data_IF_096299146025
#
_entry.id   IF_096299146025
#
_cell.length_a   1.000
_cell.length_b   1.000
_cell.length_c   1.000
_cell.angle_alpha   90.00
_cell.angle_beta   90.00
_cell.angle_gamma   90.00
#
_symmetry.space_group_name_H-M   'P 1'
#
loop_
_entity.id
_entity.type
_entity.pdbx_description
1 polymer ?
#
# COMPACT_ATOMS: atom_id res chain seq x y z
N UNK A 1 -29.56 7.97 -23.98
CA UNK A 1 -31.16 7.95 -24.09
C UNK A 1 -31.17 7.30 -22.96
N UNK A 2 -30.68 6.14 -22.83
CA UNK A 2 -31.57 4.92 -21.75
C UNK A 2 -31.78 5.62 -20.02
N UNK A 3 -30.06 6.75 -19.67
CA UNK A 3 -30.27 6.85 -17.99
C UNK A 3 -31.51 7.97 -18.39
N UNK A 4 -32.13 8.58 -19.06
CA UNK A 4 -32.68 9.89 -19.32
C UNK A 4 -34.24 9.17 -18.96
N UNK A 5 -34.49 8.18 -19.58
CA UNK A 5 -35.74 7.49 -19.60
C UNK A 5 -35.88 6.69 -18.42
N UNK A 6 -34.57 5.87 -18.03
CA UNK A 6 -34.78 5.16 -16.31
C UNK A 6 -34.93 6.03 -15.59
N UNK A 7 -34.05 7.35 -15.37
CA UNK A 7 -34.43 8.48 -13.97
C UNK A 7 -36.09 8.89 -14.40
N UNK A 8 -36.91 9.35 -15.60
CA UNK A 8 -38.11 9.67 -15.65
C UNK A 8 -39.20 8.03 -15.08
N UNK A 9 -38.56 7.39 -15.05
CA UNK A 9 -39.74 6.18 -14.67
C UNK A 9 -39.77 6.25 -13.47
N UNK A 10 -38.49 6.39 -13.08
CA UNK A 10 -38.24 6.50 -11.30
C UNK A 10 -38.77 7.85 -10.54
N UNK A 11 -38.70 8.57 -10.99
CA UNK A 11 -39.47 10.03 -10.62
C UNK A 11 -40.94 9.56 -10.52
N UNK A 12 -41.38 8.91 -11.43
CA UNK A 12 -43.05 8.70 -11.29
C UNK A 12 -43.33 7.75 -10.52
N UNK A 13 -42.60 7.01 -10.10
CA UNK A 13 -42.82 5.19 -9.44
C UNK A 13 -42.31 5.45 -7.93
N UNK A 14 -43.01 6.33 -7.05
CA UNK A 14 -42.90 6.82 -5.70
C UNK A 14 -42.79 5.51 -4.48
N UNK A 15 -42.78 4.45 -5.10
CA UNK A 15 -42.40 3.28 -4.09
C UNK A 15 -40.84 2.28 -4.73
N UNK A 16 -40.29 2.87 -5.13
CA UNK A 16 -38.77 2.63 -5.23
C UNK A 16 -38.53 2.69 -4.17
N UNK A 17 -38.17 1.57 -3.27
CA UNK A 17 -37.43 1.52 -2.11
C UNK A 17 -35.70 1.85 -2.20
N UNK A 18 -35.54 3.17 -2.20
CA UNK A 18 -33.87 3.70 -2.57
C UNK A 18 -32.76 2.81 -2.09
N UNK A 19 -32.75 1.69 -1.26
CA UNK A 19 -32.17 0.95 -0.33
C UNK A 19 -32.10 -0.48 -1.10
N UNK A 20 -32.31 -0.56 -2.39
CA UNK A 20 -32.02 -1.42 -3.22
C UNK A 20 -30.30 -1.50 -3.55
N UNK A 21 -29.86 -2.78 -3.14
CA UNK A 21 -28.03 -2.81 -3.70
C UNK A 21 -27.75 -2.86 -5.07
N UNK A 22 -29.12 -3.26 -5.68
CA UNK A 22 -29.08 -3.14 -7.29
C UNK A 22 -28.41 -1.13 -7.90
N UNK A 23 -29.13 -0.75 -7.51
CA UNK A 23 -29.79 0.56 -7.61
C UNK A 23 -27.64 1.36 -7.25
N UNK A 24 -27.87 1.41 -5.85
CA UNK A 24 -26.58 1.86 -5.20
C UNK A 24 -25.64 1.77 -6.12
N UNK A 25 -25.02 -0.06 -6.73
CA UNK A 25 -24.39 -0.10 -7.58
C UNK A 25 -24.48 0.49 -9.00
N UNK A 26 -25.68 0.72 -9.35
CA UNK A 26 -25.67 1.32 -10.96
C UNK A 26 -26.08 2.95 -10.76
N UNK A 27 -25.68 3.23 -9.53
CA UNK A 27 -25.72 4.65 -9.25
C UNK A 27 -23.89 5.33 -8.88
N UNK A 28 -23.66 4.34 -8.22
CA UNK A 28 -22.26 4.20 -8.24
C UNK A 28 -21.09 4.04 -9.27
N UNK A 29 -21.78 3.01 -10.23
CA UNK A 29 -21.22 2.93 -11.73
C UNK A 29 -21.38 4.13 -12.64
N UNK A 30 -22.56 4.74 -12.15
CA UNK A 30 -22.85 6.02 -13.10
C UNK A 30 -21.69 6.98 -12.65
N UNK A 31 -21.69 7.42 -11.25
CA UNK A 31 -21.13 8.19 -10.67
C UNK A 31 -19.49 8.08 -11.26
N UNK A 32 -19.05 7.12 -11.08
CA UNK A 32 -17.38 6.72 -11.48
C UNK A 32 -17.39 6.81 -12.81
N UNK A 33 -18.37 6.68 -13.82
CA UNK A 33 -17.66 6.84 -15.03
C UNK A 33 -18.55 8.70 -15.67
N UNK A 34 -19.30 9.15 -15.30
CA UNK A 34 -19.19 10.37 -15.23
C UNK A 34 -19.10 11.49 -14.33
N UNK A 35 -18.43 10.97 -13.65
CA UNK A 35 -17.91 12.20 -12.50
C UNK A 35 -16.88 12.77 -13.34
N UNK A 36 -16.60 14.24 -13.60
CA UNK A 36 -15.15 15.21 -13.59
C UNK A 36 -14.11 15.33 -12.70
N UNK A 37 -14.06 13.50 -11.66
CA UNK A 37 -13.34 13.68 -10.92
C UNK A 37 -12.03 13.06 -11.26
N UNK A 38 -10.87 14.24 -11.44
CA UNK A 38 -9.42 14.10 -11.70
C UNK A 38 -9.14 12.39 -11.13
N UNK A 39 -8.99 11.66 -12.07
CA UNK A 39 -8.08 10.22 -11.83
C UNK A 39 -6.60 11.09 -11.66
N UNK A 40 -5.91 9.91 -10.60
CA UNK A 40 -4.89 10.42 -10.30
C UNK A 40 -4.01 9.18 -11.58
N UNK A 41 -3.15 9.89 -11.86
CA UNK A 41 -2.03 9.08 -12.66
C UNK A 41 -1.28 7.81 -11.70
N UNK A 42 -1.36 6.64 -12.51
CA UNK A 42 -0.53 5.69 -12.02
C UNK A 42 1.22 5.92 -11.74
N UNK A 43 1.96 5.05 -10.73
CA UNK A 43 3.12 5.38 -10.60
C UNK A 43 3.43 4.23 -11.25
N UNK A 44 4.46 4.65 -12.21
CA UNK A 44 5.40 4.01 -13.01
C UNK A 44 6.96 3.60 -12.25
N UNK A 45 7.60 2.47 -13.01
CA UNK A 45 8.90 2.15 -12.91
C UNK A 45 9.81 3.39 -12.59
N UNK A 46 9.94 4.50 -13.67
CA UNK A 46 10.38 5.66 -13.97
C UNK A 46 10.65 6.69 -12.47
N UNK A 47 8.48 7.03 -11.83
CA UNK A 47 8.53 7.07 -10.54
C UNK A 47 9.32 6.82 -9.46
N UNK A 48 8.76 5.66 -9.63
CA UNK A 48 9.83 4.62 -8.34
C UNK A 48 11.30 5.27 -8.11
N UNK A 49 12.15 5.16 -9.36
CA UNK A 49 13.31 5.35 -9.34
C UNK A 49 13.56 7.03 -9.04
N UNK A 50 12.26 7.68 -9.34
CA UNK A 50 12.72 8.88 -9.09
C UNK A 50 12.71 9.41 -7.66
N UNK A 51 11.51 8.78 -6.86
CA UNK A 51 11.23 8.23 -5.19
C UNK A 51 12.83 8.08 -4.90
N UNK A 52 13.39 7.15 -5.10
CA UNK A 52 14.50 6.46 -4.89
C UNK A 52 15.58 7.58 -4.43
N UNK A 53 15.60 8.38 -5.54
CA UNK A 53 16.95 9.34 -5.73
C UNK A 53 16.11 10.19 -4.61
N UNK A 54 15.06 10.95 -4.80
CA UNK A 54 14.88 12.11 -3.73
C UNK A 54 14.82 11.30 -1.95
N UNK A 55 14.75 10.00 -1.99
CA UNK A 55 14.79 9.03 -0.81
C UNK A 55 16.84 9.32 -0.29
N UNK A 56 17.42 9.10 -1.43
CA UNK A 56 19.22 9.01 -1.47
C UNK A 56 19.74 10.37 -1.35
N UNK A 57 18.93 11.45 -2.13
CA UNK A 57 19.23 13.05 -1.80
C UNK A 57 18.96 13.21 0.13
N UNK A 58 17.87 12.41 0.58
CA UNK A 58 17.60 13.15 2.08
C UNK A 58 18.59 12.36 3.07
N UNK A 59 19.31 11.35 2.46
CA UNK A 59 19.64 10.48 3.40
C UNK A 59 20.66 11.08 4.39
N UNK A 60 21.29 12.29 4.25
CA UNK A 60 22.19 13.37 5.20
C UNK A 60 21.26 13.44 5.99
N UNK A 61 20.10 13.24 6.26
CA UNK A 61 19.46 14.60 6.96
C UNK A 61 18.38 13.80 7.66
N UNK A 62 17.48 12.63 6.81
CA UNK A 62 16.92 11.73 7.42
C UNK A 62 17.26 10.39 7.70
N UNK A 63 16.41 9.94 9.25
CA UNK A 63 16.68 8.55 10.30
C UNK A 63 16.57 7.67 8.98
N UNK A 64 18.05 6.97 8.96
CA UNK A 64 18.08 6.01 8.33
C UNK A 64 16.94 4.81 8.21
N UNK A 65 16.89 4.57 9.55
CA UNK A 65 16.11 3.67 9.91
C UNK A 65 14.41 3.79 9.44
N UNK A 66 13.85 4.94 9.18
CA UNK A 66 12.71 6.00 9.14
C UNK A 66 12.64 5.31 7.14
N UNK A 67 13.74 5.80 6.83
CA UNK A 67 14.07 6.13 5.39
C UNK A 67 13.98 4.72 5.14
N UNK A 68 14.56 3.62 4.95
CA UNK A 68 14.49 2.25 5.26
C UNK A 68 13.02 1.55 5.00
N UNK A 69 12.09 1.58 6.19
CA UNK A 69 10.73 1.42 6.08
C UNK A 69 10.12 2.17 5.27
N UNK A 70 9.92 3.83 5.07
CA UNK A 70 9.40 4.36 4.24
C UNK A 70 9.91 3.81 2.56
N UNK A 71 10.71 3.51 2.20
CA UNK A 71 11.21 2.98 0.89
C UNK A 71 10.32 1.41 0.95
N UNK A 72 10.74 0.77 1.62
CA UNK A 72 9.76 -0.18 2.26
C UNK A 72 8.36 -0.71 1.63
N UNK A 73 7.42 0.21 2.63
CA UNK A 73 6.40 0.63 2.71
C UNK A 73 6.27 0.66 1.13
N UNK A 74 6.47 1.41 0.45
CA UNK A 74 6.67 1.96 -0.91
C UNK A 74 6.60 0.76 -1.91
N UNK A 75 7.59 0.11 -2.06
CA UNK A 75 8.15 -0.71 -2.79
C UNK A 75 6.77 -2.27 -2.33
N UNK A 76 6.79 -2.14 -1.39
CA UNK A 76 5.40 -3.12 -1.08
C UNK A 76 3.98 -3.02 -1.64
N UNK A 77 3.36 -1.67 -1.25
CA UNK A 77 2.61 -1.19 -2.27
C UNK A 77 2.58 -0.76 -3.42
N UNK A 78 3.96 -0.95 -4.26
CA UNK A 78 3.57 -0.91 -5.63
C UNK A 78 3.44 -2.94 -6.14
N UNK A 79 4.17 -2.97 -5.90
CA UNK A 79 4.25 -4.67 -6.14
C UNK A 79 3.21 -5.93 -5.89
N UNK A 80 2.19 -5.22 -4.78
CA UNK A 80 1.22 -5.96 -4.29
C UNK A 80 0.53 -5.52 -4.53
N UNK A 81 0.42 -4.19 -5.25
CA UNK A 81 -1.33 -3.60 -5.42
C UNK A 81 -1.93 -3.49 -4.49
N UNK A 82 -1.30 -3.38 -2.77
CA UNK A 82 -2.14 -3.22 -1.75
C UNK A 82 -3.10 -1.31 -1.44
N UNK A 83 -4.06 -1.82 -1.57
CA UNK A 83 -4.61 0.22 -1.76
C UNK A 83 -4.03 0.60 -0.39
N UNK A 84 -3.60 1.90 -1.06
CA UNK A 84 -3.20 3.49 0.27
C UNK A 84 -3.52 2.96 1.74
N UNK A 85 -5.17 2.39 2.03
CA UNK A 85 -5.45 2.04 3.81
C UNK A 85 -5.25 0.48 3.96
N UNK A 86 -4.44 -0.71 3.06
CA UNK A 86 -4.07 -1.50 3.86
C UNK A 86 -2.49 -1.51 4.07
N UNK A 87 -1.84 -0.51 3.73
CA UNK A 87 -0.30 -0.65 4.17
C UNK A 87 -0.21 0.84 5.19
N UNK A 88 -0.84 2.08 4.74
CA UNK A 88 -0.66 2.97 5.59
C UNK A 88 -2.35 3.62 6.37
N UNK A 89 -2.67 3.04 6.40
CA UNK A 89 -4.32 3.06 6.88
C UNK A 89 -4.00 3.39 8.62
N UNK A 90 -4.79 4.20 8.67
CA UNK A 90 -4.71 4.79 11.12
C UNK A 90 -4.65 3.39 11.35
N UNK A 91 -3.74 3.06 12.48
CA UNK A 91 -3.29 2.33 13.46
C UNK A 91 -4.32 2.52 14.92
N UNK A 92 -5.27 3.21 14.62
CA UNK A 92 -6.25 3.55 15.91
C UNK A 92 -7.46 2.54 16.08
N UNK A 93 -6.59 1.55 16.79
CA UNK A 93 -6.76 0.80 17.55
C UNK A 93 -7.99 1.59 19.04
N UNK A 94 -9.06 1.46 18.72
CA UNK A 94 -10.13 1.64 19.70
C UNK A 94 -9.96 0.10 20.63
N UNK A 95 -10.11 0.40 21.76
CA UNK A 95 -10.31 -0.52 22.83
C UNK A 95 -11.51 -1.78 22.30
N UNK A 96 -11.68 -1.47 21.00
CA UNK A 96 -12.34 -3.24 20.33
C UNK A 96 -11.66 -3.69 19.86
N UNK A 97 -10.91 -4.92 19.65
CA UNK A 97 -9.79 -5.87 18.96
C UNK A 97 -10.02 -5.84 17.60
N UNK A 98 -10.49 -4.92 16.77
CA UNK A 98 -10.56 -4.84 15.42
C UNK A 98 -9.24 -3.89 15.07
N UNK A 99 -8.31 -3.97 15.62
CA UNK A 99 -7.34 -3.24 14.32
C UNK A 99 -7.19 -3.27 12.53
N UNK A 100 -6.96 -2.35 11.84
CA UNK A 100 -7.34 -2.18 10.48
C UNK A 100 -7.11 -3.64 9.62
N UNK A 101 -8.35 -4.66 9.68
CA UNK A 101 -8.22 -5.80 9.35
C UNK A 101 -7.25 -6.23 7.80
N UNK A 102 -7.03 -4.96 6.84
CA UNK A 102 -6.52 -5.35 6.03
C UNK A 102 -4.68 -4.77 6.41
N UNK A 103 -4.31 -4.78 7.04
CA UNK A 103 -2.76 -4.34 6.96
C UNK A 103 -1.68 -4.80 7.39
N UNK A 104 -0.98 -5.44 6.31
CA UNK A 104 -0.02 -6.31 6.28
C UNK A 104 1.33 -6.23 7.38
N UNK A 105 0.62 -7.40 8.54
CA UNK A 105 1.70 -7.80 10.07
C UNK A 105 2.64 -8.11 9.37
N UNK A 106 4.03 -8.15 10.44
CA UNK A 106 5.36 -8.51 10.33
C UNK A 106 4.87 -10.02 10.23
N UNK A 107 4.48 -10.58 10.96
CA UNK A 107 4.04 -12.35 11.36
C UNK A 107 3.52 -12.60 9.96
N UNK A 108 2.59 -11.94 9.24
CA UNK A 108 2.38 -12.72 7.88
C UNK A 108 3.60 -12.46 6.87
N UNK A 109 4.80 -12.37 7.00
CA UNK A 109 5.58 -12.20 6.26
C UNK A 109 6.61 -13.57 6.27
N UNK A 110 6.87 -14.26 5.07
CA UNK A 110 8.16 -15.18 4.82
C UNK A 110 9.30 -15.07 4.07
N UNK A 111 10.51 -14.86 4.38
CA UNK A 111 11.41 -14.57 3.43
C UNK A 111 12.26 -16.09 3.31
N UNK A 112 12.33 -16.32 1.92
CA UNK A 112 12.59 -17.87 1.43
C UNK A 112 14.30 -17.75 0.99
N UNK A 113 14.93 -18.79 0.80
CA UNK A 113 16.49 -18.83 0.46
C UNK A 113 16.31 -19.43 -1.37
N UNK A 114 16.91 -19.77 -1.81
CA UNK A 114 16.79 -20.40 -3.32
C UNK A 114 16.16 -21.36 -3.52
N UNK A 115 15.97 -22.31 -2.27
CA UNK A 115 15.68 -23.51 -2.30
C UNK A 115 14.14 -23.56 -1.71
N UNK A 116 13.31 -22.15 -1.54
CA UNK A 116 12.29 -22.05 -1.01
C UNK A 116 11.97 -22.80 0.56
N UNK A 117 12.76 -22.63 1.45
CA UNK A 117 12.88 -22.96 3.08
C UNK A 117 13.49 -21.54 3.51
N UNK A 118 12.54 -21.12 4.68
CA UNK A 118 12.06 -20.09 5.22
C UNK A 118 13.45 -19.56 6.14
N UNK A 119 14.00 -18.25 5.78
CA UNK A 119 15.72 -17.72 6.75
C UNK A 119 15.07 -17.03 7.32
N UNK A 120 15.96 -16.77 8.64
CA UNK A 120 15.84 -15.80 9.34
C UNK A 120 16.40 -14.60 8.43
N UNK A 121 15.31 -13.37 8.41
CA UNK A 121 15.51 -12.06 8.03
C UNK A 121 16.60 -11.45 8.34
N UNK A 122 17.18 -10.93 7.31
CA UNK A 122 18.73 -9.65 7.43
C UNK A 122 19.59 -10.92 7.81
N UNK A 123 20.03 -11.96 6.68
CA UNK A 123 21.00 -12.93 6.35
C UNK A 123 21.32 -12.10 4.93
N UNK A 124 20.58 -11.33 4.53
CA UNK A 124 20.70 -11.05 3.14
C UNK A 124 21.05 -12.01 1.91
N UNK A 125 20.45 -13.21 2.35
CA UNK A 125 20.53 -14.50 1.40
C UNK A 125 19.15 -14.66 1.02
N UNK A 126 18.06 -14.10 1.36
CA UNK A 126 16.77 -13.90 0.69
C UNK A 126 16.64 -14.03 -0.57
N UNK A 127 15.84 -15.01 -1.23
CA UNK A 127 15.86 -15.05 -2.90
C UNK A 127 13.82 -15.09 -3.32
N UNK A 128 13.44 -15.13 -1.99
CA UNK A 128 11.74 -14.42 -2.03
C UNK A 128 11.45 -13.93 -0.91
N UNK A 129 10.26 -13.16 -1.16
CA UNK A 129 9.16 -12.94 -0.23
C UNK A 129 7.79 -13.37 -0.51
N UNK A 130 7.02 -14.41 0.83
CA UNK A 130 6.07 -14.89 0.60
C UNK A 130 4.97 -13.64 1.82
N UNK A 131 3.89 -13.43 1.31
CA UNK A 131 2.85 -12.22 2.19
C UNK A 131 1.86 -13.14 2.00
N UNK A 132 1.63 -13.62 3.03
CA UNK A 132 0.13 -14.54 3.89
C UNK A 132 -1.05 -13.31 3.67
N UNK A 133 -2.09 -12.85 3.00
CA UNK A 133 -3.03 -12.23 3.17
C UNK A 133 -4.33 -12.90 3.81
N UNK A 134 -4.44 -12.59 5.26
CA UNK A 134 -5.66 -12.78 5.98
C UNK A 134 -6.88 -12.38 5.42
N UNK A 135 -7.07 -11.27 4.83
CA UNK A 135 -7.47 -10.99 4.07
C UNK A 135 -6.97 -9.43 3.38
N UNK A 136 -7.62 -9.23 2.07
CA UNK A 136 -7.54 -8.14 1.19
C UNK A 136 -8.55 -7.56 0.51
N UNK A 137 -9.07 -6.09 0.18
CA UNK A 137 -9.99 -5.55 -0.23
C UNK A 137 -10.23 -6.30 -2.15
N UNK A 138 -9.65 -6.82 -2.59
CA UNK A 138 -9.29 -7.48 -3.59
C UNK A 138 -10.14 -9.04 -3.64
N UNK A 139 -10.13 -9.53 -2.58
CA UNK A 139 -10.52 -10.73 -2.19
C UNK A 139 -11.99 -10.71 -1.91
N UNK A 140 -12.90 -10.79 -3.18
CA UNK A 140 -14.36 -10.78 -2.84
C UNK A 140 -14.83 -12.26 -2.35
N UNK A 141 -14.26 -13.22 -2.77
CA UNK A 141 -14.18 -14.11 -1.69
C UNK A 141 -13.71 -14.78 -0.24
N UNK A 142 -12.91 -13.69 0.15
CA UNK A 142 -12.49 -13.68 1.65
C UNK A 142 -11.41 -15.05 1.97
N UNK A 143 -10.81 -15.45 0.96
CA UNK A 143 -10.19 -16.84 0.63
C UNK A 143 -8.43 -16.13 0.90
N UNK A 144 -8.09 -16.86 2.31
CA UNK A 144 -6.97 -16.42 2.12
C UNK A 144 -6.14 -17.12 0.95
N UNK A 145 -5.00 -16.28 0.83
CA UNK A 145 -3.95 -15.76 -0.71
C UNK A 145 -2.45 -15.72 0.03
N UNK A 146 -1.93 -16.61 -0.59
CA UNK A 146 -0.25 -16.28 -0.34
C UNK A 146 0.20 -15.93 -1.77
N UNK A 147 1.09 -14.78 -2.05
CA UNK A 147 1.82 -14.19 -3.10
C UNK A 147 2.93 -13.68 -2.48
N UNK A 148 3.77 -14.83 -3.44
CA UNK A 148 5.57 -15.18 -4.07
C UNK A 148 5.78 -13.90 -4.83
N UNK A 149 6.91 -13.15 -4.42
CA UNK A 149 8.02 -12.91 -5.45
C UNK A 149 9.43 -12.68 -5.44
N UNK A 150 9.89 -12.75 -6.30
CA UNK A 150 11.41 -13.67 -5.95
C UNK A 150 12.04 -11.95 -6.52
N UNK A 151 13.52 -12.65 -5.81
CA UNK A 151 14.60 -11.19 -5.99
C UNK A 151 14.59 -11.02 -7.64
N UNK A 152 14.66 -9.52 -7.56
CA UNK A 152 14.69 -9.16 -9.23
C UNK A 152 16.43 -8.85 -9.06
N UNK A 153 16.94 -8.36 -10.68
CA UNK A 153 18.32 -8.52 -11.08
C UNK A 153 18.23 -6.88 -10.78
N UNK A 154 17.33 -6.25 -10.83
CA UNK A 154 16.99 -4.44 -10.98
C UNK A 154 16.95 -4.08 -9.85
N UNK A 155 18.38 -2.95 -9.28
CA UNK A 155 19.33 -2.93 -7.94
C UNK A 155 18.25 -2.04 -6.90
N UNK A 156 17.32 -1.11 -8.03
CA UNK A 156 16.76 0.06 -7.46
C UNK A 156 15.21 -0.38 -6.59
N UNK A 157 14.68 -1.13 -7.34
CA UNK A 157 13.11 -1.81 -7.40
C UNK A 157 13.36 -3.42 -6.74
N UNK A 158 14.54 -3.98 -5.84
CA UNK A 158 14.48 -5.31 -5.34
C UNK A 158 13.36 -4.94 -3.89
N UNK A 159 12.09 -5.37 -4.57
CA UNK A 159 10.88 -5.91 -3.25
C UNK A 159 12.12 -6.96 -2.29
N UNK A 160 12.16 -8.09 -2.72
CA UNK A 160 13.20 -8.83 -1.39
C UNK A 160 13.81 -8.00 -0.72
N UNK A 161 14.91 -6.92 -1.10
CA UNK A 161 15.81 -6.61 -0.69
C UNK A 161 15.26 -5.15 0.27
N UNK A 162 14.34 -4.73 -0.08
CA UNK A 162 13.44 -4.22 0.51
C UNK A 162 12.84 -4.59 2.01
N UNK A 163 11.77 -5.77 1.95
CA UNK A 163 11.51 -6.11 2.53
C UNK A 163 12.85 -6.77 3.64
N UNK A 164 13.75 -6.84 3.31
CA UNK A 164 14.79 -7.62 4.04
C UNK A 164 15.18 -6.14 5.13
N UNK A 165 15.64 -4.88 4.46
CA UNK A 165 15.60 -3.91 5.20
C UNK A 165 14.51 -3.34 6.28
N UNK A 166 13.32 -3.44 5.85
CA UNK A 166 12.18 -3.33 6.84
C UNK A 166 12.46 -4.37 7.78
N UNK A 167 12.93 -5.64 8.26
CA UNK A 167 13.08 -6.73 9.00
C UNK A 167 14.13 -6.04 9.48
N UNK A 168 15.12 -5.97 9.18
CA UNK A 168 16.54 -5.31 9.43
C UNK A 168 16.20 -4.04 10.41
N UNK A 169 15.81 -3.05 10.30
CA UNK A 169 15.31 -1.88 11.65
C UNK A 169 14.62 -2.51 12.53
N UNK A 170 13.17 -3.66 11.98
CA UNK A 170 12.67 -3.83 13.38
C UNK A 170 13.82 -4.69 14.25
N UNK A 171 14.42 -5.35 13.52
CA UNK A 171 15.41 -6.27 14.33
C UNK A 171 16.87 -5.50 14.95
N UNK A 172 16.75 -4.36 14.89
CA UNK A 172 17.90 -3.00 15.36
C UNK A 172 16.75 -2.75 16.17
N UNK A 173 15.88 -1.80 16.20
CA UNK A 173 14.76 -1.34 17.39
C UNK A 173 14.50 -2.30 18.39
N UNK A 174 14.53 -3.86 17.86
CA UNK A 174 14.27 -4.81 19.34
C UNK A 174 15.44 -4.81 20.40
N UNK A 175 16.36 -5.02 19.60
CA UNK A 175 17.92 -4.93 19.95
C UNK A 175 17.93 -3.85 20.56
N UNK A 176 17.70 -2.48 20.29
CA UNK A 176 17.58 -1.54 20.79
C UNK A 176 16.46 -0.91 22.13
N UNK A 177 15.65 -1.76 22.27
CA UNK A 177 14.57 -1.69 23.30
C UNK A 177 13.58 -1.07 22.94
N UNK A 178 13.23 -0.71 21.82
CA UNK A 178 12.60 0.54 21.14
C UNK A 178 11.23 -0.27 20.55
N UNK A 179 9.81 -0.10 21.43
CA UNK A 179 8.67 -0.81 21.10
C UNK A 179 7.98 -0.38 19.48
N UNK A 180 7.29 -0.95 18.85
CA UNK A 180 6.54 -0.87 17.73
C UNK A 180 5.89 -1.61 17.63
N UNK A 181 4.85 -1.39 16.49
CA UNK A 181 3.45 -1.94 16.25
C UNK A 181 3.44 -3.47 15.53
N UNK A 182 2.24 -4.10 15.62
CA UNK A 182 2.27 -5.81 14.72
C UNK A 182 2.58 -5.28 13.10
N UNK A 183 2.16 -4.35 12.56
CA UNK A 183 2.42 -4.04 10.90
C UNK A 183 4.03 -3.54 10.45
N UNK A 184 4.55 -4.15 9.52
CA UNK A 184 5.55 -3.99 9.11
C UNK A 184 5.85 -2.64 8.88
N UNK A 185 5.15 -1.97 8.20
CA UNK A 185 5.12 -0.56 8.61
C UNK A 185 4.75 0.55 9.41
N UNK A 186 5.05 -0.51 10.68
CA UNK A 186 5.01 0.31 12.44
C UNK A 186 6.30 1.13 12.51
N UNK A 187 5.94 2.33 13.24
CA UNK A 187 7.04 3.00 13.67
C UNK A 187 7.19 2.81 14.83
N UNK A 188 5.69 3.45 15.78
CA UNK A 188 5.90 3.05 16.47
C UNK A 188 4.88 1.98 16.98
N UNK A 189 4.38 1.94 18.34
CA UNK A 189 3.44 0.71 18.85
C UNK A 189 1.87 1.62 17.98
N UNK A 190 1.77 2.40 18.20
CA UNK A 190 0.73 3.24 17.60
C UNK A 190 0.74 4.06 16.40
N UNK A 191 1.85 3.94 15.71
CA UNK A 191 1.93 4.59 14.06
C UNK A 191 2.74 3.72 13.21
N UNK A 192 1.95 3.87 12.01
CA UNK A 192 2.67 3.18 11.01
C UNK A 192 2.99 4.78 9.72
N UNK A 193 4.06 4.27 8.93
CA UNK A 193 4.11 5.35 7.58
C UNK A 193 3.23 6.05 7.37
N UNK A 194 2.77 7.45 7.56
CA UNK A 194 2.10 8.27 7.11
C UNK A 194 1.86 8.32 5.76
N UNK A 195 0.47 8.35 5.20
CA UNK A 195 0.13 8.95 4.20
C UNK A 195 0.51 9.73 3.32
N UNK A 196 0.59 10.55 4.21
CA UNK A 196 0.68 12.27 3.82
C UNK A 196 2.42 11.97 3.20
N UNK A 197 3.61 11.58 4.15
CA UNK A 197 5.44 11.06 3.99
C UNK A 197 5.05 10.79 2.17
N UNK A 198 4.45 9.52 1.90
CA UNK A 198 4.57 9.25 0.92
C UNK A 198 3.79 9.40 -0.40
N UNK A 199 2.45 10.33 -0.43
CA UNK A 199 2.13 11.26 -1.01
C UNK A 199 2.91 12.46 -1.58
N UNK A 200 3.67 13.18 -0.50
CA UNK A 200 4.51 14.27 -0.68
C UNK A 200 5.84 13.63 -1.46
N UNK A 201 6.58 12.48 -1.25
CA UNK A 201 7.75 11.92 -2.10
C UNK A 201 6.89 11.94 -3.37
N UNK A 202 6.03 10.83 -3.87
CA UNK A 202 5.25 10.93 -4.82
C UNK A 202 5.31 11.99 -5.46
N UNK A 203 4.64 13.24 -5.18
CA UNK A 203 5.07 14.14 -5.71
C UNK A 203 5.72 15.20 -5.84
N UNK A 204 7.04 14.83 -4.95
CA UNK A 204 8.23 15.72 -5.19
C UNK A 204 8.87 14.79 -6.82
N UNK A 205 8.86 13.08 -6.48
CA UNK A 205 9.63 12.84 -7.69
C UNK A 205 8.77 12.86 -9.06
N UNK A 206 7.28 13.36 -9.15
CA UNK A 206 6.86 13.63 -9.96
C UNK A 206 7.30 14.95 -10.78
N UNK A 207 7.40 16.12 -10.37
CA UNK A 207 7.63 17.25 -10.24
C UNK A 207 9.42 17.04 -10.91
N UNK A 208 10.28 16.04 -10.40
CA UNK A 208 11.72 15.90 -11.04
C UNK A 208 11.58 15.32 -11.68
N UNK A 209 10.56 14.58 -12.28
CA UNK A 209 10.31 13.54 -13.99
C UNK A 209 10.11 14.52 -14.73
N UNK A 210 9.40 15.69 -14.57
CA UNK A 210 8.58 16.96 -15.35
C UNK A 210 7.10 16.48 -15.34
N UNK A 211 6.75 15.92 -14.70
CA UNK A 211 5.02 15.40 -14.40
C UNK A 211 4.66 16.19 -13.42
N UNK A 212 3.19 16.41 -13.62
CA UNK A 212 2.76 17.60 -12.79
C UNK A 212 1.90 16.87 -11.26
N UNK A 213 2.30 17.30 -9.92
CA UNK A 213 2.72 16.99 -8.81
C UNK A 213 0.73 16.20 -8.87
N UNK A 214 0.09 17.22 -9.04
CA UNK A 214 -1.34 17.46 -8.86
C UNK A 214 -2.14 15.93 -9.45
N UNK A 215 -1.41 15.37 -10.48
CA UNK A 215 -1.97 14.25 -11.45
C UNK A 215 -1.60 12.86 -9.90
N UNK A 216 -0.78 13.20 -9.04
CA UNK A 216 -0.65 12.24 -7.98
C UNK A 216 -0.93 11.83 -6.59
N UNK A 217 -0.99 11.06 -5.79
CA UNK A 217 -1.33 10.62 -4.38
C UNK A 217 -1.24 9.42 -4.31
N UNK A 218 -0.93 9.27 -3.06
CA UNK A 218 -1.00 7.66 -2.47
C UNK A 218 -1.94 6.51 -3.23
N UNK A 219 -3.40 7.57 -3.52
CA UNK A 219 -4.24 6.41 -4.69
C UNK A 219 -3.73 6.03 -6.01
N UNK A 220 -2.68 6.70 -6.46
CA UNK A 220 -1.66 6.29 -7.76
C UNK A 220 -0.81 4.97 -7.24
N UNK A 221 -0.36 4.31 -6.39
CA UNK A 221 0.14 3.15 -6.20
C UNK A 221 -0.87 2.26 -6.49
#
# INVERSE_FOLDING_TARGET
>A
MAAVAFARLSVRNARLNYKNPEFELIAQGYKRANSNANRKQPVTATMLLGMCRVLQDRHAVMDRDHSELLWGSIILAFFFLDRSSELWGATTGGNSGNGSTHCVKGEDMTLCNQHGEAIVPGTGSANSVEIFFRSHKGNQRRQMTTLRHYRSGQQALRLVVAVEACWDVRLRWQRAGKCFGQYITSVSTTTTIRKTEVSSLIKEAAGRVGDNPDNYATHSM
#
